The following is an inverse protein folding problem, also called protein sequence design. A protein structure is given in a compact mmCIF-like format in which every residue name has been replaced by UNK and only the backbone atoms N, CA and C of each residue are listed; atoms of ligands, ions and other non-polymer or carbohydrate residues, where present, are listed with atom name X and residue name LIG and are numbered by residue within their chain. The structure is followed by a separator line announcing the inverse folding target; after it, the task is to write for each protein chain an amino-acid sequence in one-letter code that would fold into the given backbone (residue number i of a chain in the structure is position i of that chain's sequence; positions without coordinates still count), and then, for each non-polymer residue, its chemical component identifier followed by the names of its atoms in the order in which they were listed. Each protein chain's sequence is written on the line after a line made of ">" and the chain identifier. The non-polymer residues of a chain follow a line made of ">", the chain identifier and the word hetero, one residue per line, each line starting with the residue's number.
data_IF_120783118525
#
_entry.id   IF_120783118525
#
_cell.length_a   1.000
_cell.length_b   1.000
_cell.length_c   1.000
_cell.angle_alpha   90.00
_cell.angle_beta   90.00
_cell.angle_gamma   90.00
#
_symmetry.space_group_name_H-M   'P 1'
#
loop_
_entity.id
_entity.type
_entity.pdbx_description
1 polymer ?
#
# COMPACT_ATOMS: atom_id res chain seq x y z
N UNK A 1 -20.92 13.42 0.40
CA UNK A 1 -18.87 13.23 0.08
C UNK A 1 -19.08 12.11 0.05
N UNK A 2 -18.13 11.66 -1.09
CA UNK A 2 -17.45 9.95 -1.10
C UNK A 2 -15.78 10.52 -1.17
N UNK A 3 -15.69 9.49 -0.52
CA UNK A 3 -13.95 9.11 0.01
C UNK A 3 -13.83 7.26 -0.40
N UNK A 4 -12.89 7.67 -1.46
CA UNK A 4 -12.65 6.35 -1.85
C UNK A 4 -11.52 6.41 -2.36
N UNK A 5 -10.71 5.26 -2.04
CA UNK A 5 -9.58 4.74 -2.34
C UNK A 5 -9.24 3.63 -3.46
N UNK A 6 -8.71 3.57 -4.23
CA UNK A 6 -8.31 2.39 -4.88
C UNK A 6 -6.66 2.39 -5.07
N UNK A 7 -5.90 1.13 -4.31
CA UNK A 7 -4.99 1.00 -4.45
C UNK A 7 -4.56 -0.36 -5.21
N UNK A 8 -3.66 -0.62 -6.08
CA UNK A 8 -2.75 -2.20 -6.67
C UNK A 8 -1.38 -1.88 -6.27
N UNK A 9 -0.62 -2.48 -5.60
CA UNK A 9 0.87 -3.04 -5.47
C UNK A 9 1.05 -3.95 -4.61
N UNK A 10 1.88 -4.21 -3.82
CA UNK A 10 2.49 -5.26 -2.86
C UNK A 10 2.50 -5.13 -1.46
N UNK A 11 2.65 -6.25 -1.21
CA UNK A 11 2.77 -6.22 0.36
C UNK A 11 4.02 -6.22 0.82
N UNK A 12 4.68 -5.50 2.04
CA UNK A 12 6.20 -5.25 2.27
C UNK A 12 6.41 -6.07 2.99
N UNK A 13 5.58 -6.25 3.91
CA UNK A 13 5.80 -7.51 4.79
C UNK A 13 4.06 -8.41 5.14
N UNK A 14 4.55 -9.44 6.16
CA UNK A 14 3.42 -10.23 6.88
C UNK A 14 2.54 -9.58 7.64
N UNK A 15 1.48 -8.98 7.17
CA UNK A 15 0.61 -9.00 8.19
C UNK A 15 0.19 -8.73 9.67
N UNK A 16 -0.20 -7.91 10.45
CA UNK A 16 0.06 -7.90 11.73
C UNK A 16 -1.40 -7.38 12.34
N UNK A 17 -1.80 -8.97 12.98
CA UNK A 17 -3.07 -8.63 13.88
C UNK A 17 -3.19 -8.23 15.33
N UNK A 18 -3.94 -7.81 15.75
CA UNK A 18 -3.86 -7.13 17.13
C UNK A 18 -5.52 -7.19 17.11
N UNK A 19 -6.24 -7.56 18.69
CA UNK A 19 -6.81 -7.55 19.24
C UNK A 19 -7.63 -6.52 20.03
N UNK A 20 -8.76 -5.92 19.98
CA UNK A 20 -8.93 -4.53 20.87
C UNK A 20 -10.54 -5.19 21.27
N UNK A 21 -10.41 -5.96 22.69
CA UNK A 21 -11.78 -6.79 22.81
C UNK A 21 -11.73 -7.88 22.07
N UNK A 22 -12.70 -8.02 21.44
CA UNK A 22 -13.48 -9.18 20.58
C UNK A 22 -13.23 -9.12 19.10
N UNK A 23 -12.78 -7.58 19.00
CA UNK A 23 -12.47 -7.24 17.48
C UNK A 23 -11.07 -7.58 16.81
N UNK A 24 -10.88 -8.29 16.05
CA UNK A 24 -9.36 -8.09 15.81
C UNK A 24 -9.44 -7.70 14.55
N UNK A 25 -8.04 -6.63 14.73
CA UNK A 25 -7.50 -5.81 13.66
C UNK A 25 -6.38 -5.82 13.56
N UNK A 26 -6.30 -5.95 11.92
CA UNK A 26 -5.26 -6.16 11.01
C UNK A 26 -4.46 -5.18 10.30
N UNK A 27 -3.15 -4.97 10.84
CA UNK A 27 -2.75 -4.11 9.45
C UNK A 27 -1.76 -4.45 8.36
N UNK A 28 -1.27 -3.92 7.47
CA UNK A 28 -0.28 -4.04 6.46
C UNK A 28 0.31 -3.13 6.25
N UNK A 29 1.25 -3.32 5.11
CA UNK A 29 1.69 -1.86 4.52
C UNK A 29 1.80 -2.49 3.02
N UNK A 30 1.09 -1.58 2.20
CA UNK A 30 0.85 -1.90 0.62
C UNK A 30 1.90 -1.12 0.00
N UNK A 31 2.34 -1.20 -0.74
CA UNK A 31 3.42 -0.49 -1.41
C UNK A 31 3.07 -0.39 -2.68
N UNK A 32 2.93 0.60 -3.50
CA UNK A 32 2.89 1.38 -4.95
C UNK A 32 3.76 1.77 -5.67
N UNK A 33 4.09 1.69 -6.79
CA UNK A 33 5.03 2.63 -7.74
C UNK A 33 4.32 3.45 -8.44
N UNK A 34 5.36 4.70 -8.22
CA UNK A 34 4.64 5.61 -9.19
C UNK A 34 5.60 6.17 -10.13
N UNK A 35 5.52 7.10 -11.60
CA UNK A 35 6.66 7.29 -11.98
C UNK A 35 7.28 8.18 -11.52
N UNK A 36 8.17 8.43 -11.40
CA UNK A 36 9.22 9.92 -11.42
C UNK A 36 8.87 11.10 -12.29
N UNK A 37 8.17 11.95 -11.93
CA UNK A 37 7.96 12.95 -12.89
C UNK A 37 9.05 13.73 -12.48
N UNK A 38 9.67 14.41 -13.38
CA UNK A 38 10.76 15.84 -13.93
C UNK A 38 9.73 16.64 -14.78
N UNK A 39 9.62 17.99 -14.71
CA UNK A 39 9.26 18.96 -15.71
C UNK A 39 7.48 18.18 -16.03
N UNK A 40 6.80 17.28 -15.39
CA UNK A 40 5.94 16.50 -16.15
C UNK A 40 6.02 15.91 -16.48
N UNK A 41 7.28 15.42 -17.18
CA UNK A 41 8.23 13.81 -18.16
C UNK A 41 8.20 12.90 -16.87
N UNK A 42 8.41 11.37 -17.45
CA UNK A 42 8.84 10.23 -16.94
C UNK A 42 10.17 10.33 -17.04
N UNK A 43 11.28 10.16 -16.45
CA UNK A 43 12.63 10.09 -16.38
C UNK A 43 13.13 8.58 -16.42
N UNK A 44 14.19 8.13 -16.90
CA UNK A 44 15.12 6.95 -16.91
C UNK A 44 15.95 7.01 -15.90
N UNK A 45 15.94 5.84 -15.02
CA UNK A 45 17.12 5.30 -14.52
C UNK A 45 18.39 5.30 -15.39
N UNK A 46 19.36 5.02 -14.87
CA UNK A 46 20.77 4.56 -15.14
C UNK A 46 21.16 2.92 -16.02
N UNK A 47 19.75 2.66 -15.67
CA UNK A 47 19.69 0.99 -16.32
C UNK A 47 18.86 1.02 -17.84
N UNK A 48 18.21 2.44 -18.22
CA UNK A 48 17.22 2.86 -18.99
C UNK A 48 15.29 2.56 -18.86
N UNK A 49 15.40 2.20 -17.58
CA UNK A 49 13.19 2.17 -17.33
C UNK A 49 12.78 3.22 -16.61
N UNK A 50 11.93 3.24 -16.78
CA UNK A 50 11.22 4.52 -16.16
C UNK A 50 11.50 4.35 -14.72
N UNK A 51 12.24 5.77 -13.78
CA UNK A 51 12.51 5.59 -12.94
C UNK A 51 11.29 5.76 -11.82
N UNK A 52 11.68 4.82 -10.65
CA UNK A 52 10.09 4.90 -9.90
C UNK A 52 10.39 5.35 -8.77
N UNK A 53 8.98 5.71 -7.98
CA UNK A 53 9.00 6.18 -6.76
C UNK A 53 8.33 5.16 -6.02
N UNK A 54 8.55 4.69 -5.08
CA UNK A 54 8.01 3.94 -3.73
C UNK A 54 7.16 4.24 -2.82
N UNK A 55 5.71 4.47 -2.60
CA UNK A 55 4.84 4.90 -1.69
C UNK A 55 3.88 3.95 -0.97
N UNK A 56 3.95 4.53 0.60
CA UNK A 56 4.14 3.41 1.52
C UNK A 56 2.45 3.88 2.15
N UNK A 57 1.70 3.12 2.02
CA UNK A 57 0.54 2.87 2.77
C UNK A 57 0.29 2.09 3.97
N UNK A 58 -0.23 2.07 4.76
CA UNK A 58 -0.69 1.64 6.26
C UNK A 58 -2.00 1.51 5.95
N UNK A 59 -2.24 0.14 5.50
CA UNK A 59 -3.99 -0.31 5.84
C UNK A 59 -3.82 -1.11 7.09
N UNK A 60 -5.26 -0.77 7.60
CA UNK A 60 -5.75 -1.15 8.62
C UNK A 60 -7.31 -2.04 7.97
N UNK A 61 -7.25 -3.26 8.37
CA UNK A 61 -8.61 -3.98 7.87
C UNK A 61 -9.21 -4.36 9.38
N UNK A 62 -10.30 -4.49 9.06
CA UNK A 62 -10.95 -4.97 10.86
C UNK A 62 -12.30 -5.91 10.66
N UNK A 63 -12.28 -6.50 11.66
CA UNK A 63 -13.45 -8.01 11.82
C UNK A 63 -12.95 -8.99 10.70
N UNK A 64 -14.36 -9.17 10.21
CA UNK A 64 -13.70 -10.79 9.32
C UNK A 64 -12.83 -10.13 7.90
N UNK A 65 -12.77 -8.73 7.73
CA UNK A 65 -11.75 -8.66 6.29
C UNK A 65 -10.37 -8.43 7.13
N UNK A 66 -10.23 -8.05 8.43
CA UNK A 66 -8.99 -8.46 8.62
C UNK A 66 -8.51 -9.83 9.05
N UNK A 67 -9.28 -10.66 8.75
CA UNK A 67 -9.45 -12.17 9.11
C UNK A 67 -8.92 -12.69 7.93
N UNK A 68 -9.23 -12.41 6.82
CA UNK A 68 -9.18 -12.87 5.58
C UNK A 68 -8.04 -12.22 4.41
N UNK A 69 -7.21 -11.06 5.68
CA UNK A 69 -5.52 -10.73 5.12
C UNK A 69 -4.84 -11.08 6.23
N UNK A 70 -4.88 -11.66 7.30
CA UNK A 70 -4.18 -11.50 8.52
C UNK A 70 -3.27 -13.09 8.24
#
# INVERSE_FOLDING_TARGET
>A
MKNLVILIGRIAAAPETRHAGETAITSFTLVTDRPKLVDGKTVKNEAGYTETLAEFHRVTAFNGLGTSVA
#
